data_IF_325824243540
#
_entry.id   IF_325824243540
#
_cell.length_a   1.000
_cell.length_b   1.000
_cell.length_c   1.000
_cell.angle_alpha   90.00
_cell.angle_beta   90.00
_cell.angle_gamma   90.00
#
_symmetry.space_group_name_H-M   'P 1'
#
loop_
_entity.id
_entity.type
_entity.pdbx_description
1 polymer ?
#
# COMPACT_ATOMS: atom_id res chain seq x y z
N UNK A 1 6.90 4.80 7.94
CA UNK A 1 5.63 4.21 8.18
C UNK A 1 5.08 3.73 9.28
N UNK A 2 4.25 3.87 10.50
CA UNK A 2 4.45 3.37 11.62
C UNK A 2 3.90 1.74 11.83
N UNK A 3 3.77 1.27 10.24
CA UNK A 3 3.41 -0.31 10.22
C UNK A 3 4.62 -0.33 9.46
N UNK A 4 4.63 -1.76 10.07
CA UNK A 4 5.91 -2.68 9.68
C UNK A 4 5.19 -3.81 8.79
N UNK A 5 5.29 -3.17 7.81
CA UNK A 5 5.27 -4.53 6.36
C UNK A 5 5.80 -4.63 6.04
N UNK A 6 5.81 -6.45 5.63
CA UNK A 6 6.65 -6.70 4.39
C UNK A 6 6.69 -6.46 3.03
N UNK A 7 7.49 -5.70 2.40
CA UNK A 7 7.59 -5.18 0.94
C UNK A 7 7.63 -6.38 0.47
N UNK A 8 7.57 -6.61 -1.20
CA UNK A 8 6.51 -5.40 -1.03
C UNK A 8 5.30 -6.07 -0.31
N UNK A 9 3.95 -4.76 -0.19
CA UNK A 9 2.58 -5.22 0.00
C UNK A 9 1.35 -4.98 -0.94
N UNK A 10 0.24 -5.72 -0.45
CA UNK A 10 -0.72 -5.12 -1.39
C UNK A 10 -1.62 -4.72 -0.21
N UNK A 11 -3.04 -3.68 -1.01
CA UNK A 11 -3.45 -3.20 -0.34
C UNK A 11 -4.35 -3.71 0.86
N UNK A 12 -4.89 -5.24 0.75
CA UNK A 12 -5.28 -6.14 1.60
C UNK A 12 -4.17 -6.04 3.02
N UNK A 13 -3.00 -6.26 2.87
CA UNK A 13 -2.12 -6.50 3.69
C UNK A 13 -1.85 -5.54 4.19
N UNK A 14 -2.28 -3.67 3.76
CA UNK A 14 -2.39 -2.35 4.35
C UNK A 14 -3.42 -2.14 5.01
N UNK A 15 -4.62 -2.90 4.56
CA UNK A 15 -5.91 -2.24 4.87
C UNK A 15 -5.86 -3.17 6.45
N UNK A 16 -5.23 -4.42 6.51
CA UNK A 16 -5.63 -5.40 7.86
C UNK A 16 -4.61 -4.71 8.98
N UNK A 17 -3.05 -4.13 7.95
CA UNK A 17 -2.35 -3.58 9.25
C UNK A 17 -3.06 -2.40 10.13
N UNK A 18 -3.31 -1.33 9.11
CA UNK A 18 -4.11 -0.12 9.60
C UNK A 18 -5.59 -0.11 10.47
N UNK A 19 -6.14 -1.71 10.35
CA UNK A 19 -7.57 -1.80 11.04
C UNK A 19 -8.62 -1.17 10.00
N UNK A 20 -8.76 -0.80 8.01
CA UNK A 20 -9.61 0.02 7.86
C UNK A 20 -9.99 -1.08 6.62
N UNK A 21 -11.32 -0.66 6.32
CA UNK A 21 -11.61 -1.59 4.83
C UNK A 21 -10.46 -1.43 3.82
N UNK A 22 -10.94 -2.51 2.99
CA UNK A 22 -10.27 -2.85 1.85
C UNK A 22 -10.17 -1.06 0.96
N UNK A 23 -11.45 -1.09 0.60
CA UNK A 23 -11.93 -0.19 -0.67
C UNK A 23 -11.19 1.75 0.65
N UNK A 24 -11.49 1.37 1.63
CA UNK A 24 -10.24 2.80 2.38
C UNK A 24 -9.13 2.94 1.59
N UNK A 25 -8.04 1.38 1.92
CA UNK A 25 -6.96 1.47 2.12
C UNK A 25 -6.55 1.33 0.48
N UNK A 26 -7.40 1.20 -0.67
CA UNK A 26 -7.03 1.40 -1.93
C UNK A 26 -7.06 2.84 -2.20
N UNK A 27 -7.87 3.40 -1.25
CA UNK A 27 -8.14 5.11 -2.12
C UNK A 27 -7.14 5.49 -1.24
N UNK A 28 -6.39 5.46 0.08
CA UNK A 28 -5.30 5.75 1.07
C UNK A 28 -4.02 5.47 -0.01
N UNK A 29 -4.04 4.49 -0.44
CA UNK A 29 -2.85 4.18 -0.95
C UNK A 29 -2.57 4.84 -2.65
N UNK A 30 -3.82 5.24 -3.28
CA UNK A 30 -4.25 5.86 -4.53
C UNK A 30 -3.18 7.47 -4.16
N UNK A 31 -3.81 7.66 -3.01
CA UNK A 31 -3.31 9.31 -2.88
C UNK A 31 -1.65 9.12 -2.14
N UNK A 32 -1.64 7.91 -1.30
CA UNK A 32 0.42 8.15 -1.25
C UNK A 32 0.84 7.91 -2.05
N UNK A 33 0.49 7.36 -3.25
CA UNK A 33 1.10 7.22 -4.95
C UNK A 33 1.33 7.88 -5.68
N UNK A 34 0.17 8.66 -5.29
CA UNK A 34 0.24 10.61 -5.76
C UNK A 34 1.28 11.52 -5.81
N UNK A 35 1.29 10.87 -3.89
CA UNK A 35 2.03 11.72 -3.46
C UNK A 35 3.91 11.59 -3.39
N UNK A 36 3.87 10.48 -3.97
CA UNK A 36 5.04 9.45 -4.20
C UNK A 36 5.92 9.02 -2.58
N UNK A 37 4.88 8.66 -1.76
CA UNK A 37 5.87 8.15 -0.66
C UNK A 37 5.45 6.74 -0.69
N UNK A 38 4.62 6.35 -1.98
CA UNK A 38 4.62 4.98 -1.94
C UNK A 38 4.67 4.76 -3.28
N UNK A 39 5.19 3.52 -4.00
CA UNK A 39 5.00 3.39 -5.68
C UNK A 39 4.58 2.36 -5.30
N UNK A 40 4.33 1.73 -7.02
CA UNK A 40 4.00 0.15 -7.44
C UNK A 40 5.12 -0.30 -7.94
N UNK A 41 5.68 -1.43 -7.51
CA UNK A 41 6.45 -2.33 -7.87
C UNK A 41 5.87 -3.63 -8.78
N UNK A 42 4.89 -4.05 -8.67
CA UNK A 42 4.49 -4.85 -9.24
C UNK A 42 2.91 -5.28 -9.32
N UNK A 43 2.70 -6.34 -9.16
CA UNK A 43 1.01 -6.71 -9.56
C UNK A 43 1.05 -7.88 -9.16
N UNK A 44 0.04 -8.52 -7.98
CA UNK A 44 -0.13 -9.79 -8.33
C UNK A 44 -1.51 -10.15 -8.30
N UNK A 45 -1.98 -11.05 -9.35
CA UNK A 45 -3.44 -10.89 -9.77
C UNK A 45 -4.23 -10.02 -9.57
N UNK A 46 -5.40 -9.11 -8.91
CA UNK A 46 -5.78 -7.90 -9.42
C UNK A 46 -5.34 -7.04 -8.36
N UNK A 47 -4.60 -7.22 -7.24
CA UNK A 47 -3.73 -6.56 -6.39
C UNK A 47 -2.46 -5.99 -7.16
N UNK A 48 -1.69 -4.47 -6.77
CA UNK A 48 -1.07 -4.03 -7.44
C UNK A 48 -0.07 -4.13 -5.43
N UNK A 49 1.51 -4.30 -5.99
CA UNK A 49 2.41 -4.30 -4.92
C UNK A 49 2.68 -3.53 -4.56
N UNK A 50 3.17 -2.79 -3.48
CA UNK A 50 3.15 -1.04 -2.73
C UNK A 50 4.75 -1.37 -2.67
N UNK A 51 5.58 -0.44 -2.34
CA UNK A 51 6.67 0.04 -1.24
C UNK A 51 6.88 1.27 -1.04
N UNK A 52 6.97 1.10 0.17
CA UNK A 52 7.22 2.73 0.61
C UNK A 52 8.79 3.28 0.54
N UNK A 53 8.35 4.89 -0.30
CA UNK A 53 9.38 5.12 -1.12
C UNK A 53 9.94 6.11 0.63
N UNK A 54 11.26 5.59 0.90
CA UNK A 54 12.23 6.14 1.63
C UNK A 54 12.95 7.07 1.03
N UNK A 55 13.35 7.95 1.72
CA UNK A 55 14.00 8.99 1.19
C UNK A 55 15.52 9.32 2.25
#
# INVERSE_FOLDING_TARGET
>A
MPYELEEPFHSKDFAKAAHIPLSLAQTVLNILFEMGTVERVGKQGNSYLYRVVDE
#
